data_IF_923851348621
#
_entry.id   IF_923851348621
#
_cell.length_a   1.000
_cell.length_b   1.000
_cell.length_c   1.000
_cell.angle_alpha   90.00
_cell.angle_beta   90.00
_cell.angle_gamma   90.00
#
_symmetry.space_group_name_H-M   'P 1'
#
loop_
_entity.id
_entity.type
_entity.pdbx_description
1 polymer ?
#
# COMPACT_ATOMS: atom_id res chain seq x y z
N UNK A 1 25.03 17.06 5.46
CA UNK A 1 23.91 15.92 4.37
C UNK A 1 24.02 14.82 4.29
N UNK A 2 23.06 14.40 4.79
CA UNK A 2 22.64 13.18 4.97
C UNK A 2 22.83 12.01 3.41
N UNK A 3 23.63 11.13 2.98
CA UNK A 3 23.67 10.92 1.53
C UNK A 3 22.30 9.74 1.28
N UNK A 4 21.13 9.97 0.34
CA UNK A 4 20.26 9.05 0.48
C UNK A 4 20.96 8.20 -0.42
N UNK A 5 20.84 6.72 0.48
CA UNK A 5 21.16 5.53 0.03
C UNK A 5 19.73 5.18 -1.52
N UNK A 6 20.63 5.33 -2.51
CA UNK A 6 19.81 4.85 -3.67
C UNK A 6 19.56 3.68 -4.26
N UNK A 7 18.87 2.75 -2.84
CA UNK A 7 18.79 1.35 -3.35
C UNK A 7 18.18 1.20 -4.94
N UNK A 8 19.07 0.55 -5.63
CA UNK A 8 18.71 0.11 -6.69
C UNK A 8 18.26 -1.40 -6.77
N UNK A 9 16.81 -1.45 -6.52
CA UNK A 9 16.08 -2.60 -6.61
C UNK A 9 16.37 -3.56 -8.32
N UNK A 10 16.93 -4.52 -8.14
CA UNK A 10 16.81 -5.33 -9.27
C UNK A 10 15.16 -5.59 -9.89
N UNK A 11 14.64 -5.57 -11.20
CA UNK A 11 13.49 -6.16 -12.01
C UNK A 11 13.13 -7.91 -11.44
N UNK A 12 13.63 -8.51 -10.90
CA UNK A 12 13.97 -9.72 -10.32
C UNK A 12 13.30 -9.38 -8.88
N UNK A 13 14.12 -8.51 -8.04
CA UNK A 13 13.44 -8.32 -6.67
C UNK A 13 11.97 -7.39 -6.39
N UNK A 14 11.90 -6.84 -7.61
CA UNK A 14 10.65 -6.34 -7.81
C UNK A 14 9.44 -7.07 -8.42
N UNK A 15 9.35 -8.45 -9.02
CA UNK A 15 8.87 -9.67 -9.32
C UNK A 15 8.71 -10.55 -7.54
N UNK A 16 9.51 -10.75 -7.00
CA UNK A 16 9.60 -11.00 -6.06
C UNK A 16 9.01 -10.42 -4.93
N UNK A 17 8.89 -8.73 -4.58
CA UNK A 17 7.93 -8.40 -4.05
C UNK A 17 6.57 -8.17 -4.40
N UNK A 18 6.43 -8.66 -5.42
CA UNK A 18 4.98 -8.31 -6.16
C UNK A 18 4.24 -9.72 -5.72
N UNK A 19 5.29 -11.05 -5.70
CA UNK A 19 4.42 -12.49 -5.34
C UNK A 19 4.21 -12.39 -4.12
N UNK A 20 4.57 -11.75 -3.35
CA UNK A 20 4.64 -11.90 -2.24
C UNK A 20 3.56 -10.77 -1.64
N UNK A 21 3.61 -9.89 -2.62
CA UNK A 21 1.99 -8.88 -2.14
C UNK A 21 0.98 -10.08 -2.11
N UNK A 22 0.89 -10.71 -3.33
CA UNK A 22 -0.16 -11.64 -3.37
C UNK A 22 -0.17 -12.60 -2.51
N UNK A 23 1.15 -13.22 -2.75
CA UNK A 23 0.79 -14.16 -0.71
C UNK A 23 0.59 -13.78 0.22
N UNK A 24 0.78 -12.06 0.16
CA UNK A 24 0.34 -11.72 1.70
C UNK A 24 -1.22 -11.95 1.77
N UNK A 25 -1.92 -11.71 0.47
CA UNK A 25 -3.72 -11.60 0.53
C UNK A 25 -3.97 -13.16 0.73
N UNK A 26 -3.44 -13.95 0.76
CA UNK A 26 -3.40 -15.30 0.96
C UNK A 26 -3.01 -15.99 2.32
N UNK A 27 -2.55 -15.19 3.22
CA UNK A 27 -1.90 -14.78 4.82
C UNK A 27 -1.12 -16.36 4.87
N UNK A 28 0.17 -16.33 3.79
CA UNK A 28 1.07 -17.77 3.37
C UNK A 28 2.41 -17.24 3.94
N UNK A 29 2.56 -15.47 4.08
CA UNK A 29 4.38 -15.29 4.78
C UNK A 29 4.57 -15.95 5.44
N UNK A 30 6.08 -16.20 5.32
CA UNK A 30 6.97 -16.31 6.76
C UNK A 30 7.45 -15.24 6.97
N UNK A 31 7.17 -15.03 8.65
CA UNK A 31 7.91 -13.64 9.10
C UNK A 31 8.92 -14.01 10.02
N UNK A 32 10.03 -13.54 9.30
CA UNK A 32 11.30 -14.18 9.89
C UNK A 32 11.59 -12.75 10.88
N UNK A 33 11.53 -11.38 10.48
CA UNK A 33 11.80 -9.93 11.00
C UNK A 33 10.60 -9.40 11.59
N UNK A 34 11.20 -8.76 12.68
CA UNK A 34 9.77 -8.37 13.34
C UNK A 34 10.63 -6.47 13.71
N UNK A 35 9.58 -5.82 13.19
CA UNK A 35 9.85 -4.24 13.00
C UNK A 35 8.98 -4.14 14.41
N UNK A 36 9.49 -2.39 14.67
CA UNK A 36 8.99 -1.76 15.98
C UNK A 36 8.01 -0.37 15.61
N UNK A 37 7.21 -0.16 15.16
CA UNK A 37 6.43 1.27 14.41
C UNK A 37 6.03 1.78 15.25
N UNK A 38 6.29 3.25 15.68
CA UNK A 38 5.65 4.41 16.88
C UNK A 38 4.63 5.02 15.91
N UNK A 39 3.02 5.14 16.42
CA UNK A 39 2.49 5.55 15.62
C UNK A 39 1.42 6.43 16.76
N UNK A 40 0.63 7.47 16.15
CA UNK A 40 -0.17 8.16 17.14
C UNK A 40 -1.90 6.98 17.95
N UNK A 41 -1.71 7.79 18.91
CA UNK A 41 -2.89 6.37 19.25
C UNK A 41 -4.29 6.51 19.31
N UNK A 42 -4.53 8.09 18.13
CA UNK A 42 -5.91 7.74 17.36
C UNK A 42 -5.73 7.21 15.95
N UNK A 43 -4.50 6.93 15.33
CA UNK A 43 -4.51 6.11 13.91
C UNK A 43 -4.79 4.65 14.96
N UNK A 44 -3.97 4.13 15.66
CA UNK A 44 -3.59 2.92 15.94
C UNK A 44 -5.77 2.62 16.53
N UNK A 45 -6.25 3.64 17.18
CA UNK A 45 -7.65 3.09 17.48
C UNK A 45 -8.59 2.92 16.83
N UNK A 46 -8.49 4.06 15.48
CA UNK A 46 -9.40 4.06 14.08
C UNK A 46 -8.87 2.44 13.70
N UNK A 47 -7.49 2.17 13.25
CA UNK A 47 -7.38 1.11 12.85
C UNK A 47 -8.34 -0.46 13.55
N UNK A 48 -7.88 -0.44 14.40
CA UNK A 48 -8.58 -1.54 15.53
C UNK A 48 -9.57 -1.47 15.54
N UNK A 49 -10.37 -0.28 15.60
CA UNK A 49 -12.05 0.03 15.03
C UNK A 49 -12.25 -0.26 13.70
N UNK A 50 -11.81 -0.20 12.85
CA UNK A 50 -11.82 -0.66 11.24
C UNK A 50 -11.68 -1.70 11.03
N UNK A 51 -11.06 -2.95 11.73
CA UNK A 51 -10.34 -3.45 11.39
C UNK A 51 -10.12 -4.72 12.38
N UNK A 52 -11.40 -4.97 13.06
CA UNK A 52 -11.58 -5.61 14.81
C UNK A 52 -10.94 -7.03 14.85
N UNK A 53 -11.12 -7.96 13.29
CA UNK A 53 -11.06 -9.14 13.25
C UNK A 53 -9.47 -9.70 12.45
N UNK A 54 -8.45 -8.35 12.29
CA UNK A 54 -7.59 -8.92 10.87
C UNK A 54 -6.42 -8.34 12.00
N UNK A 55 -5.77 -9.22 11.87
CA UNK A 55 -4.23 -9.02 12.47
C UNK A 55 -3.14 -7.99 12.46
N UNK A 56 -3.13 -6.66 13.29
CA UNK A 56 -2.75 -5.75 12.91
C UNK A 56 -1.17 -5.91 11.65
N UNK A 57 -0.28 -7.17 12.56
CA UNK A 57 0.97 -7.11 11.68
C UNK A 57 0.97 -7.73 10.31
N UNK A 58 -0.05 -8.26 10.26
CA UNK A 58 -0.67 -8.92 8.55
C UNK A 58 -1.21 -7.18 7.41
N UNK A 59 -1.72 -6.61 8.17
CA UNK A 59 -2.25 -5.68 8.09
C UNK A 59 -1.58 -4.41 7.30
N UNK A 60 -0.21 -4.10 8.18
CA UNK A 60 0.61 -3.56 8.17
C UNK A 60 1.54 -3.86 7.12
N UNK A 61 2.10 -5.57 7.01
CA UNK A 61 2.72 -6.01 5.94
C UNK A 61 2.49 -5.82 4.76
N UNK A 62 0.77 -5.77 4.58
CA UNK A 62 0.09 -6.06 3.40
C UNK A 62 0.00 -4.21 2.59
N UNK A 63 0.06 -3.15 3.57
CA UNK A 63 0.32 -2.30 3.07
C UNK A 63 1.33 -1.36 2.84
N UNK A 64 2.51 -2.46 3.49
CA UNK A 64 4.41 -2.06 3.22
C UNK A 64 3.90 -2.38 2.09
N UNK A 65 4.00 -3.58 1.95
CA UNK A 65 4.51 -4.37 0.20
C UNK A 65 3.10 -3.23 -0.70
N UNK A 66 1.85 -3.18 -0.73
CA UNK A 66 1.52 -2.73 -1.42
C UNK A 66 2.08 -1.62 -2.03
N UNK A 67 2.53 -0.65 -0.60
CA UNK A 67 3.46 0.91 -1.10
C UNK A 67 4.35 0.37 -1.93
N UNK A 68 5.35 -0.56 -1.51
CA UNK A 68 6.30 -0.89 -2.18
C UNK A 68 6.19 -1.01 -3.73
N UNK A 69 5.58 -2.05 -3.66
CA UNK A 69 4.86 -2.26 -5.39
C UNK A 69 4.91 -1.50 -6.03
N UNK A 70 3.56 -0.36 -5.66
CA UNK A 70 3.57 0.83 -6.27
C UNK A 70 4.62 1.92 -6.84
N UNK A 71 5.53 1.95 -5.70
CA UNK A 71 6.57 2.27 -6.00
C UNK A 71 7.73 2.42 -7.21
N UNK A 72 7.73 0.60 -6.88
CA UNK A 72 8.12 -0.28 -7.81
C UNK A 72 7.71 -0.20 -9.56
N UNK A 73 6.76 0.08 -9.29
CA UNK A 73 5.79 -0.03 -10.20
C UNK A 73 6.56 0.84 -11.78
N UNK A 74 6.95 1.83 -10.84
CA UNK A 74 7.32 2.82 -12.09
C UNK A 74 8.30 3.85 -11.65
N UNK A 75 9.33 2.70 -11.05
CA UNK A 75 10.77 2.93 -10.87
C UNK A 75 11.24 3.84 -12.18
N UNK A 76 11.17 2.86 -13.12
CA UNK A 76 11.98 3.74 -14.47
C UNK A 76 11.21 4.83 -15.82
N UNK A 77 9.90 4.88 -14.93
CA UNK A 77 9.23 6.37 -15.72
C UNK A 77 8.53 7.05 -14.47
N UNK A 78 8.63 8.40 -13.89
CA UNK A 78 8.44 8.76 -12.81
C UNK A 78 7.31 9.69 -13.49
N UNK A 79 6.87 10.39 -14.78
CA UNK A 79 5.87 10.79 -15.21
C UNK A 79 4.96 9.69 -15.66
N UNK A 80 5.04 8.68 -15.58
CA UNK A 80 3.43 7.80 -15.37
C UNK A 80 3.32 7.37 -13.98
N UNK A 81 4.35 7.42 -12.87
CA UNK A 81 3.40 7.54 -11.33
C UNK A 81 2.73 8.64 -11.18
N UNK A 82 3.59 10.06 -11.76
CA UNK A 82 2.06 10.75 -11.14
C UNK A 82 1.00 11.02 -12.28
N UNK A 83 0.98 10.37 -13.36
CA UNK A 83 -0.42 10.31 -14.37
C UNK A 83 -1.23 9.38 -13.87
N UNK A 84 -0.80 8.40 -13.12
CA UNK A 84 -1.71 7.50 -12.28
C UNK A 84 -2.01 7.38 -11.25
N UNK A 85 -1.14 9.07 -10.37
CA UNK A 85 -2.10 9.28 -9.23
C UNK A 85 -3.18 10.07 -9.58
N UNK A 86 -2.69 11.08 -10.46
CA UNK A 86 -3.79 12.03 -11.08
C UNK A 86 -5.26 10.99 -11.58
N UNK A 87 -5.27 10.20 -11.82
CA UNK A 87 -6.19 9.49 -12.95
C UNK A 87 -7.26 8.62 -11.66
N UNK A 88 -6.23 8.36 -10.73
CA UNK A 88 -6.88 7.94 -9.61
C UNK A 88 -7.80 8.85 -8.44
N UNK A 89 -7.16 9.88 -8.57
CA UNK A 89 -8.22 11.26 -7.73
C UNK A 89 -9.12 11.20 -8.37
N UNK A 90 -9.59 11.20 -10.10
CA UNK A 90 -10.70 11.68 -10.91
C UNK A 90 -11.26 10.14 -10.66
N UNK A 91 -11.15 9.01 -10.43
CA UNK A 91 -11.76 8.15 -10.54
C UNK A 91 -12.64 7.95 -8.63
N UNK A 92 -11.97 8.11 -7.50
CA UNK A 92 -12.40 8.32 -6.28
C UNK A 92 -13.63 9.35 -6.30
N UNK A 93 -13.26 10.68 -7.09
CA UNK A 93 -14.56 11.52 -7.44
C UNK A 93 -15.85 10.59 -7.96
N UNK A 94 -15.09 10.31 -9.41
CA UNK A 94 -16.50 9.75 -10.20
C UNK A 94 -17.62 8.46 -8.92
N UNK A 95 -16.43 8.41 -8.69
CA UNK A 95 -17.52 7.41 -7.33
C UNK A 95 -18.17 7.92 -6.44
N UNK A 96 -17.73 8.80 -5.96
CA UNK A 96 -18.69 9.44 -4.78
C UNK A 96 -19.79 10.18 -5.64
N UNK A 97 -19.63 10.92 -6.36
CA UNK A 97 -20.86 10.48 -7.47
C UNK A 97 -21.84 9.60 -8.14
N UNK A 98 -21.22 8.58 -8.27
CA UNK A 98 -22.11 7.37 -8.23
C UNK A 98 -22.82 7.35 -6.86
N UNK A 99 -22.00 7.53 -5.70
CA UNK A 99 -22.81 6.85 -4.63
C UNK A 99 -24.05 7.65 -4.06
N UNK A 100 -23.73 9.36 -4.74
CA UNK A 100 -24.83 10.12 -3.66
C UNK A 100 -25.52 10.14 -5.05
N UNK A 101 -25.64 10.02 -6.43
CA UNK A 101 -26.70 9.53 -7.15
C UNK A 101 -27.75 8.37 -6.99
N UNK A 102 -27.03 7.37 -6.42
CA UNK A 102 -27.76 5.98 -5.94
C UNK A 102 -28.30 5.99 -4.47
N UNK A 103 -28.01 6.84 -3.60
CA UNK A 103 -28.68 7.22 -2.10
C UNK A 103 -29.52 8.49 -2.49
N UNK A 104 -29.52 8.51 -3.41
CA UNK A 104 -30.97 9.83 -4.30
C UNK A 104 -32.04 9.53 -5.09
N UNK A 105 -31.80 8.25 -5.44
CA UNK A 105 -32.81 7.68 -6.01
C UNK A 105 -33.73 6.79 -5.34
#
# INVERSE_FOLDING_TARGET
MKKRATYKITPQQALELRDMAEAAQYHALPTDTRIQVKMPKAVVKTLDALFPDVNRSQLLTKLALDAIVRKLRFIDNPELDMLVDSEQSDLDDLWEYLEERERNV
#
